data_IF_273924341261
#
_entry.id   IF_273924341261
#
_cell.length_a   1.000
_cell.length_b   1.000
_cell.length_c   1.000
_cell.angle_alpha   90.00
_cell.angle_beta   90.00
_cell.angle_gamma   90.00
#
_symmetry.space_group_name_H-M   'P 1'
#
loop_
_entity.id
_entity.type
_entity.pdbx_description
1 polymer ?
#
# COMPACT_ATOMS: atom_id res chain seq x y z
N UNK A 1 -42.50 -46.06 -38.49
CA UNK A 1 -41.53 -46.71 -38.10
C UNK A 1 -39.38 -46.37 -38.09
N UNK A 2 -39.13 -45.89 -39.39
CA UNK A 2 -37.86 -45.42 -39.14
C UNK A 2 -37.50 -44.46 -38.12
N UNK A 3 -38.09 -43.00 -38.25
CA UNK A 3 -37.98 -42.41 -37.10
C UNK A 3 -37.70 -42.84 -35.48
N UNK A 4 -38.66 -43.78 -34.94
CA UNK A 4 -38.66 -44.11 -34.07
C UNK A 4 -37.46 -44.67 -33.83
N UNK A 5 -36.81 -45.86 -34.75
CA UNK A 5 -35.69 -46.87 -34.41
C UNK A 5 -34.51 -45.77 -33.95
N UNK A 6 -34.68 -44.64 -34.59
CA UNK A 6 -33.43 -43.76 -34.58
C UNK A 6 -33.16 -42.67 -33.13
N UNK A 7 -34.50 -42.70 -32.55
CA UNK A 7 -35.01 -41.94 -31.37
C UNK A 7 -34.59 -42.81 -30.14
N UNK A 8 -34.60 -44.40 -30.14
CA UNK A 8 -34.47 -45.32 -28.95
C UNK A 8 -32.80 -45.61 -28.85
N UNK A 9 -32.21 -45.06 -30.85
CA UNK A 9 -30.66 -45.98 -30.36
C UNK A 9 -30.28 -44.56 -29.69
N UNK A 10 -30.59 -43.28 -29.70
CA UNK A 10 -29.77 -41.91 -29.24
C UNK A 10 -30.19 -41.99 -27.52
N UNK A 11 -31.04 -42.50 -26.96
CA UNK A 11 -31.42 -42.56 -25.67
C UNK A 11 -30.32 -43.42 -24.78
N UNK A 12 -29.79 -44.36 -25.74
CA UNK A 12 -29.67 -45.54 -25.34
C UNK A 12 -27.83 -45.21 -24.61
N UNK A 13 -27.59 -43.98 -24.97
CA UNK A 13 -26.07 -43.99 -24.75
C UNK A 13 -25.31 -42.54 -23.67
N UNK A 14 -26.49 -42.56 -22.54
CA UNK A 14 -26.44 -42.40 -21.68
C UNK A 14 -25.23 -42.16 -20.51
N UNK A 15 -23.82 -41.42 -20.44
CA UNK A 15 -23.01 -41.82 -19.74
C UNK A 15 -23.57 -41.24 -18.43
N UNK A 16 -23.22 -41.82 -17.22
CA UNK A 16 -22.85 -41.11 -15.42
C UNK A 16 -22.13 -40.10 -15.65
N UNK A 17 -23.03 -38.90 -15.37
CA UNK A 17 -21.80 -37.42 -15.10
C UNK A 17 -21.32 -38.15 -13.64
N UNK A 18 -20.20 -38.18 -13.72
CA UNK A 18 -19.14 -38.19 -12.65
C UNK A 18 -19.01 -36.96 -11.88
N UNK A 19 -19.69 -36.67 -11.26
CA UNK A 19 -19.27 -35.39 -10.24
C UNK A 19 -18.91 -35.75 -9.15
N UNK A 20 -17.82 -34.94 -8.77
CA UNK A 20 -17.13 -35.78 -6.85
C UNK A 20 -17.65 -34.33 -6.43
N UNK A 21 -17.70 -34.12 -5.44
CA UNK A 21 -17.86 -33.75 -4.06
C UNK A 21 -16.43 -32.51 -4.21
N UNK A 22 -17.30 -31.37 -3.97
CA UNK A 22 -15.95 -29.96 -3.66
C UNK A 22 -16.07 -30.14 -2.10
N UNK A 23 -15.13 -30.62 -0.81
CA UNK A 23 -15.06 -30.84 -0.20
C UNK A 23 -13.83 -29.03 0.39
N UNK A 24 -14.49 -28.54 1.19
CA UNK A 24 -13.86 -27.41 2.05
C UNK A 24 -12.94 -27.55 3.10
N UNK A 25 -11.81 -27.72 3.09
CA UNK A 25 -10.72 -27.79 3.31
C UNK A 25 -9.61 -26.35 3.87
N UNK A 26 -9.78 -25.56 5.18
CA UNK A 26 -9.28 -24.74 5.61
C UNK A 26 -8.10 -25.05 5.28
N UNK A 27 -7.30 -24.00 5.42
CA UNK A 27 -6.03 -24.06 5.17
C UNK A 27 -4.84 -23.88 6.59
N UNK A 28 -5.79 -23.47 7.35
CA UNK A 28 -5.51 -22.97 8.95
C UNK A 28 -5.65 -23.84 9.37
N UNK A 29 -4.65 -24.55 9.86
CA UNK A 29 -4.66 -25.88 11.40
C UNK A 29 -6.18 -25.81 12.29
N UNK A 30 -5.74 -24.21 12.40
CA UNK A 30 -6.94 -23.73 13.81
C UNK A 30 -8.47 -23.91 13.58
N UNK A 31 -8.62 -24.27 12.08
CA UNK A 31 -9.60 -24.25 11.38
C UNK A 31 -10.31 -25.72 10.87
N UNK A 32 -9.05 -26.89 11.34
CA UNK A 32 -9.63 -28.12 10.91
C UNK A 32 -8.76 -28.58 10.03
N UNK A 33 -8.06 -27.17 9.18
CA UNK A 33 -6.76 -27.53 8.64
C UNK A 33 -5.46 -28.76 8.44
N UNK A 34 -4.82 -29.05 7.25
CA UNK A 34 -3.41 -29.13 7.40
C UNK A 34 -2.49 -29.33 8.60
N UNK A 35 -2.47 -29.86 9.80
CA UNK A 35 -1.10 -29.65 10.25
C UNK A 35 -0.05 -29.20 9.94
N UNK A 36 0.59 -29.63 9.15
CA UNK A 36 1.60 -29.71 8.18
C UNK A 36 2.06 -27.89 7.87
N UNK A 37 0.66 -26.97 7.84
CA UNK A 37 0.63 -25.48 7.37
C UNK A 37 0.83 -24.66 8.71
N UNK A 38 0.92 -25.43 10.13
CA UNK A 38 1.25 -24.38 10.89
C UNK A 38 2.42 -23.91 10.88
N UNK A 39 3.47 -23.99 10.70
CA UNK A 39 4.58 -23.76 10.86
C UNK A 39 4.99 -23.00 9.69
N UNK A 40 4.48 -22.84 8.87
CA UNK A 40 5.02 -22.09 7.96
C UNK A 40 3.84 -20.93 7.54
N UNK A 41 2.75 -21.35 8.26
CA UNK A 41 1.83 -19.98 8.18
C UNK A 41 2.10 -18.72 9.01
N UNK A 42 3.04 -19.95 10.56
CA UNK A 42 2.79 -18.86 11.73
C UNK A 42 4.64 -18.01 11.36
N UNK A 43 5.68 -18.86 10.50
CA UNK A 43 6.94 -18.34 10.08
C UNK A 43 6.81 -16.81 9.14
N UNK A 44 5.94 -17.44 8.33
CA UNK A 44 5.09 -16.09 7.39
C UNK A 44 4.81 -14.43 8.15
N UNK A 45 4.09 -15.15 8.91
CA UNK A 45 3.25 -14.20 9.96
C UNK A 45 4.05 -13.29 10.96
N UNK A 46 5.11 -13.87 11.42
CA UNK A 46 6.21 -13.53 12.20
C UNK A 46 7.37 -12.65 11.03
N UNK A 47 7.97 -12.91 10.01
CA UNK A 47 8.91 -12.47 8.90
C UNK A 47 8.29 -11.18 9.01
N UNK A 48 6.29 -11.12 8.77
CA UNK A 48 6.00 -9.46 8.62
C UNK A 48 5.26 -9.17 9.72
N UNK A 49 5.83 -9.47 11.04
CA UNK A 49 5.32 -8.79 12.00
C UNK A 49 6.52 -7.88 12.90
N UNK A 50 6.19 -6.72 12.57
CA UNK A 50 7.05 -5.21 12.51
C UNK A 50 6.32 -4.74 14.12
N UNK A 51 5.65 -5.57 14.59
CA UNK A 51 5.39 -4.63 15.83
C UNK A 51 6.45 -5.42 17.12
N UNK A 52 7.23 -4.86 17.63
CA UNK A 52 8.16 -5.30 18.87
C UNK A 52 7.28 -4.76 19.94
N UNK A 53 7.69 -5.63 21.03
CA UNK A 53 6.72 -4.92 22.43
C UNK A 53 7.13 -4.29 22.87
N UNK A 54 6.63 -2.79 23.43
CA UNK A 54 7.00 -2.36 23.96
C UNK A 54 6.19 -0.85 23.72
N UNK A 55 5.31 0.13 23.34
CA UNK A 55 4.90 0.53 23.25
C UNK A 55 5.45 1.98 24.06
N UNK A 56 7.06 2.29 24.05
CA UNK A 56 7.71 3.26 24.78
C UNK A 56 6.85 4.82 23.88
N UNK A 57 5.59 5.29 24.55
CA UNK A 57 5.18 6.34 23.93
C UNK A 57 5.58 6.83 25.54
N UNK A 58 6.51 8.02 24.86
CA UNK A 58 6.88 9.08 25.64
C UNK A 58 5.80 9.95 25.80
N UNK A 59 5.36 11.05 26.65
CA UNK A 59 4.34 11.56 26.01
C UNK A 59 5.06 13.02 25.39
N UNK A 60 5.23 13.67 24.56
CA UNK A 60 6.07 14.49 24.04
C UNK A 60 6.14 15.97 25.49
N UNK A 61 6.93 16.90 25.34
CA UNK A 61 6.89 17.88 26.34
C UNK A 61 5.93 19.53 25.68
N UNK A 62 6.14 20.05 26.44
CA UNK A 62 5.06 21.17 26.05
C UNK A 62 5.94 21.60 24.99
N UNK A 63 7.32 22.09 25.04
CA UNK A 63 8.63 22.12 23.88
C UNK A 63 8.09 21.64 22.70
N UNK A 64 8.05 20.36 22.72
CA UNK A 64 8.21 19.59 21.43
C UNK A 64 6.52 19.88 20.73
N UNK A 65 5.89 19.56 21.35
CA UNK A 65 5.01 19.91 20.79
C UNK A 65 4.38 21.33 20.01
N UNK A 66 5.41 22.39 20.90
CA UNK A 66 5.14 23.77 19.84
C UNK A 66 6.28 23.60 18.58
N UNK A 67 7.45 23.00 18.82
CA UNK A 67 8.50 22.59 17.75
C UNK A 67 7.64 22.23 16.77
N UNK A 68 6.62 20.61 17.08
CA UNK A 68 5.97 20.42 15.88
C UNK A 68 5.20 21.00 14.87
N UNK A 69 4.02 22.19 16.12
CA UNK A 69 3.31 22.97 15.57
C UNK A 69 4.14 23.71 14.88
N UNK A 70 5.22 24.52 15.20
CA UNK A 70 5.41 25.25 13.97
C UNK A 70 6.36 24.66 12.87
N UNK A 71 6.91 23.72 12.87
CA UNK A 71 7.19 22.80 11.75
C UNK A 71 6.59 22.52 10.65
N UNK A 72 5.15 22.20 11.18
CA UNK A 72 3.95 21.60 10.36
C UNK A 72 3.73 22.93 10.07
N UNK A 73 3.47 24.07 10.53
CA UNK A 73 3.69 25.46 9.39
C UNK A 73 4.25 26.13 8.91
N UNK A 74 5.67 25.51 9.02
CA UNK A 74 6.76 26.06 7.96
C UNK A 74 6.31 25.52 6.63
N UNK A 75 6.32 23.63 6.77
CA UNK A 75 6.06 22.78 6.07
C UNK A 75 4.83 23.15 4.78
N UNK A 76 3.68 23.61 5.49
CA UNK A 76 2.84 23.91 4.65
C UNK A 76 3.06 25.13 4.15
N UNK A 77 3.55 25.97 4.77
CA UNK A 77 4.26 27.36 4.16
C UNK A 77 4.66 26.68 2.83
N UNK A 78 5.72 26.41 3.10
CA UNK A 78 6.91 26.25 1.90
C UNK A 78 5.91 25.42 0.95
N UNK A 79 5.44 24.11 1.16
CA UNK A 79 4.94 23.35 0.46
C UNK A 79 3.36 24.00 -0.96
N UNK A 80 2.67 25.51 0.06
CA UNK A 80 1.94 26.00 -0.80
C UNK A 80 2.88 26.93 -2.04
N UNK A 81 3.91 27.83 -0.72
CA UNK A 81 4.29 28.48 -1.96
C UNK A 81 5.21 27.69 -3.05
N UNK A 82 5.55 26.35 -2.87
CA UNK A 82 5.98 25.68 -4.15
C UNK A 82 5.32 25.12 -4.99
N UNK A 83 3.42 24.60 -4.56
CA UNK A 83 2.64 24.92 -5.73
C UNK A 83 1.96 25.59 -6.26
N UNK A 84 2.43 27.35 -5.45
CA UNK A 84 2.55 28.26 -6.20
C UNK A 84 3.33 28.94 -7.33
N UNK A 85 4.34 28.11 -7.77
CA UNK A 85 5.52 28.24 -8.68
C UNK A 85 6.73 28.77 -8.66
N UNK A 86 6.89 28.67 -6.65
CA UNK A 86 8.24 28.96 -6.23
C UNK A 86 9.10 27.54 -5.78
N UNK A 87 9.90 27.93 -5.91
CA UNK A 87 11.16 27.04 -5.85
C UNK A 87 11.13 26.68 -4.01
N UNK A 88 11.22 25.89 -3.29
CA UNK A 88 10.59 25.64 -1.97
C UNK A 88 11.98 25.09 -1.28
N UNK A 89 12.76 25.74 -0.70
CA UNK A 89 14.46 25.37 -0.29
C UNK A 89 13.98 25.61 1.05
N UNK A 90 13.40 24.53 2.11
CA UNK A 90 13.68 24.54 3.72
C UNK A 90 15.30 23.70 3.91
N UNK A 91 16.25 24.26 4.72
CA UNK A 91 16.82 23.59 6.37
C UNK A 91 16.90 23.70 7.38
N UNK A 92 16.48 22.51 7.96
CA UNK A 92 16.96 22.28 9.35
C UNK A 92 17.69 21.90 10.07
N UNK A 93 18.44 21.27 10.82
CA UNK A 93 19.50 20.85 11.67
C UNK A 93 19.73 19.68 11.00
N UNK A 94 19.01 18.37 10.97
CA UNK A 94 18.90 17.18 10.56
C UNK A 94 18.49 17.24 9.20
N UNK A 95 17.82 18.13 8.41
CA UNK A 95 17.45 17.66 6.81
C UNK A 95 17.55 19.29 6.10
N UNK A 96 17.84 18.76 4.94
CA UNK A 96 17.88 19.58 3.86
C UNK A 96 16.96 19.40 2.66
N UNK A 97 15.64 20.06 2.85
CA UNK A 97 14.69 19.81 1.87
C UNK A 97 14.35 21.03 0.56
N UNK A 98 14.62 20.35 -0.11
CA UNK A 98 14.26 20.98 -1.76
C UNK A 98 13.24 20.65 -2.69
N UNK A 99 12.17 21.56 -2.91
CA UNK A 99 10.88 21.35 -3.48
C UNK A 99 11.36 22.03 -4.82
N UNK A 100 11.20 20.69 -5.80
CA UNK A 100 11.05 21.75 -7.47
C UNK A 100 9.71 21.55 -8.29
N UNK A 101 9.56 22.35 -8.80
CA UNK A 101 8.32 22.17 -9.68
C UNK A 101 9.11 21.76 -11.27
N UNK A 102 8.81 20.85 -11.48
CA UNK A 102 9.16 19.65 -12.91
C UNK A 102 7.69 19.72 -13.46
N UNK A 103 7.05 20.08 -14.42
CA UNK A 103 6.03 19.74 -15.74
C UNK A 103 4.56 19.43 -14.96
N UNK A 104 4.10 20.17 -13.69
CA UNK A 104 3.51 19.97 -13.16
C UNK A 104 3.26 18.71 -12.60
N UNK A 105 4.55 18.21 -11.74
CA UNK A 105 4.82 17.45 -10.67
C UNK A 105 5.54 18.02 -10.07
N UNK A 106 5.35 17.71 -8.30
CA UNK A 106 5.95 18.61 -7.15
C UNK A 106 7.39 17.24 -7.06
N UNK A 107 8.36 17.34 -7.13
CA UNK A 107 9.20 16.99 -6.28
C UNK A 107 10.28 17.07 -5.86
N UNK A 108 9.62 16.38 -3.93
CA UNK A 108 10.84 16.82 -3.07
C UNK A 108 11.96 15.77 -2.77
N UNK A 109 12.80 16.47 -2.65
CA UNK A 109 14.24 15.95 -2.13
C UNK A 109 14.63 16.49 -0.91
N UNK A 110 14.53 15.35 0.08
CA UNK A 110 15.15 15.14 1.67
C UNK A 110 16.59 14.49 1.63
N UNK A 111 17.02 15.39 1.68
CA UNK A 111 18.68 14.83 2.58
C UNK A 111 18.62 15.17 3.74
N UNK A 112 19.00 13.64 4.24
CA UNK A 112 19.70 13.49 5.78
C UNK A 112 21.26 13.96 5.85
N UNK A 113 21.33 15.19 6.94
CA UNK A 113 22.41 15.62 6.70
C UNK A 113 23.49 15.23 7.66
N UNK A 114 23.13 14.16 8.69
CA UNK A 114 23.39 13.37 9.44
C UNK A 114 24.47 12.28 8.29
N UNK A 115 23.35 11.01 7.70
CA UNK A 115 23.64 9.87 6.89
C UNK A 115 24.43 10.31 5.39
N UNK A 116 23.75 11.59 4.96
CA UNK A 116 24.13 12.06 3.38
C UNK A 116 23.17 11.53 2.26
N UNK A 117 21.92 10.57 3.10
CA UNK A 117 20.87 9.44 1.87
C UNK A 117 19.72 11.23 1.74
N UNK A 118 19.46 10.99 0.07
CA UNK A 118 18.79 12.16 -0.43
C UNK A 118 17.37 10.49 -0.56
N UNK A 119 16.49 11.32 -0.23
CA UNK A 119 15.32 10.51 -0.67
C UNK A 119 14.48 11.08 -1.51
N UNK A 120 13.95 10.95 -2.44
CA UNK A 120 13.21 11.88 -3.72
C UNK A 120 11.71 10.89 -3.50
N UNK A 121 10.62 12.27 -3.47
CA UNK A 121 9.15 12.02 -3.24
C UNK A 121 9.01 12.89 -4.59
N UNK A 122 8.39 11.57 -5.25
CA UNK A 122 7.19 12.57 -6.41
C UNK A 122 5.83 12.57 -6.20
N UNK A 123 5.54 14.11 -6.15
CA UNK A 123 3.85 13.90 -5.83
C UNK A 123 3.02 14.65 -7.53
N UNK A 124 2.83 13.56 -7.99
CA UNK A 124 1.76 13.96 -9.29
C UNK A 124 0.45 14.06 -8.62
N UNK A 125 -0.17 14.68 -9.53
CA UNK A 125 -1.55 15.19 -9.04
C UNK A 125 -2.04 16.74 -9.25
N UNK A 126 -0.91 17.33 -8.79
CA UNK A 126 -1.35 19.33 -9.30
C UNK A 126 -1.40 19.69 -10.93
N UNK A 127 -3.03 18.83 -11.39
CA UNK A 127 -3.53 18.81 -12.71
C UNK A 127 -3.38 19.97 -13.10
N UNK A 128 -2.82 20.50 -13.66
CA UNK A 128 -2.82 22.66 -13.88
C UNK A 128 -4.45 22.51 -14.13
N UNK A 129 -4.71 23.63 -13.37
CA UNK A 129 -6.37 24.15 -13.87
C UNK A 129 -6.96 23.99 -15.28
N UNK A 130 -7.89 23.08 -15.28
CA UNK A 130 -8.54 22.93 -16.48
C UNK A 130 -8.93 24.26 -17.39
N UNK A 131 -7.78 24.51 -18.24
CA UNK A 131 -8.31 25.71 -19.02
C UNK A 131 -8.82 24.49 -20.54
N UNK A 132 -10.36 24.41 -19.66
CA UNK A 132 -11.39 24.26 -20.61
C UNK A 132 -12.08 25.60 -20.60
N UNK A 133 -13.00 25.56 -22.41
CA UNK A 133 -13.25 26.94 -22.97
C UNK A 133 -15.06 26.05 -22.70
#
# INVERSE_FOLDING_TARGET
MKKLLLILSMTSFSFPLAATQLVYTPVNPAFGGSYLNGSYLLANASAQNEHQGGSSYVAPTALDRLASSLQSRLMSQLFNDAANGGEGYLKTDDFEINVVNEDGSLLVHITDLLTGETTIIEVGGIVGASTGG
#
